data_IF_965150532695
#
_entry.id   IF_965150532695
#
_cell.length_a   1.000
_cell.length_b   1.000
_cell.length_c   1.000
_cell.angle_alpha   90.00
_cell.angle_beta   90.00
_cell.angle_gamma   90.00
#
_symmetry.space_group_name_H-M   'P 1'
#
loop_
_entity.id
_entity.type
_entity.pdbx_description
1 polymer ?
#
# COMPACT_ATOMS: atom_id res chain seq x y z
N UNK A 1 2.80 -8.18 3.52
CA UNK A 1 3.61 -8.22 2.78
C UNK A 1 4.68 -9.72 3.42
N UNK A 2 5.68 -8.81 4.42
CA UNK A 2 6.98 -9.89 4.65
C UNK A 2 6.54 -11.02 6.05
N UNK A 3 4.95 -10.46 7.01
CA UNK A 3 4.59 -11.52 7.54
C UNK A 3 4.00 -12.29 6.56
N UNK A 4 3.56 -12.16 5.27
CA UNK A 4 2.38 -13.09 4.51
C UNK A 4 3.62 -13.80 3.52
N UNK A 5 5.10 -13.54 3.83
CA UNK A 5 6.07 -14.23 3.31
C UNK A 5 6.44 -14.08 1.63
N UNK A 6 6.04 -12.59 1.95
CA UNK A 6 6.62 -12.14 0.49
C UNK A 6 8.46 -11.93 0.15
N UNK A 7 8.55 -11.96 -1.74
CA UNK A 7 9.85 -11.22 -1.31
C UNK A 7 10.10 -9.87 -0.87
N UNK A 8 11.16 -9.62 -0.79
CA UNK A 8 11.08 -8.19 -0.18
C UNK A 8 10.97 -6.61 -1.03
N UNK A 9 11.08 -7.08 -2.30
CA UNK A 9 11.30 -6.12 -3.39
C UNK A 9 9.61 -5.72 -3.49
N UNK A 10 8.48 -6.92 -3.36
CA UNK A 10 7.13 -6.65 -3.56
C UNK A 10 6.56 -6.34 -2.22
N UNK A 11 7.26 -6.78 -1.29
CA UNK A 11 6.94 -5.87 0.10
C UNK A 11 7.24 -4.42 0.34
N UNK A 12 8.21 -4.24 -0.35
CA UNK A 12 8.41 -2.55 0.15
C UNK A 12 7.55 -1.85 -1.33
N UNK A 13 7.45 -2.27 -2.58
CA UNK A 13 6.56 -2.11 -3.53
C UNK A 13 5.38 -1.59 -2.85
N UNK A 14 4.18 -2.58 -2.09
CA UNK A 14 3.27 -2.64 -1.76
C UNK A 14 3.15 -1.66 -0.46
N UNK A 15 4.22 -1.31 0.49
CA UNK A 15 4.49 -1.10 1.57
C UNK A 15 4.50 0.59 1.10
N UNK A 16 5.12 1.15 0.19
CA UNK A 16 5.34 2.23 -1.04
C UNK A 16 3.85 2.61 -1.31
N UNK A 17 3.18 1.81 -2.32
CA UNK A 17 1.97 2.25 -2.74
C UNK A 17 0.91 2.94 -1.23
N UNK A 18 0.70 1.63 0.24
CA UNK A 18 0.46 2.21 0.99
C UNK A 18 0.22 3.89 1.43
N UNK A 19 1.78 4.01 1.60
CA UNK A 19 2.23 4.79 2.26
C UNK A 19 2.01 6.13 1.50
N UNK A 20 1.32 6.19 -0.02
CA UNK A 20 1.74 7.02 -0.86
C UNK A 20 0.01 7.20 -0.97
N UNK A 21 -0.81 6.16 -0.97
CA UNK A 21 -2.55 6.36 -0.80
C UNK A 21 -2.53 7.32 0.63
N UNK A 22 -2.04 6.76 1.73
CA UNK A 22 -1.73 7.51 3.43
C UNK A 22 -2.15 8.98 3.13
N UNK A 23 -1.23 9.35 2.47
CA UNK A 23 -0.90 11.12 2.01
C UNK A 23 -1.73 11.62 1.36
N UNK A 24 -2.61 11.00 0.67
CA UNK A 24 -3.99 11.76 -0.19
C UNK A 24 -4.90 11.61 0.90
N UNK A 25 -5.17 10.88 2.07
CA UNK A 25 -6.27 10.91 3.34
C UNK A 25 -5.97 11.23 4.77
N UNK A 26 -6.39 12.53 5.21
CA UNK A 26 -6.69 13.09 6.59
C UNK A 26 -7.09 12.15 7.09
N UNK A 27 -6.82 12.10 8.21
CA UNK A 27 -7.65 11.19 9.82
C UNK A 27 -6.57 9.98 10.29
N UNK A 28 -5.29 9.92 10.22
CA UNK A 28 -4.75 9.40 11.19
C UNK A 28 -4.56 7.78 10.90
N UNK A 29 -5.07 6.81 11.67
CA UNK A 29 -5.94 6.26 11.69
C UNK A 29 -6.53 5.52 10.57
N UNK A 30 -7.85 6.58 10.47
CA UNK A 30 -9.05 6.14 9.56
C UNK A 30 -8.47 6.35 7.90
N UNK A 31 -7.39 7.24 8.05
CA UNK A 31 -7.08 7.27 6.36
C UNK A 31 -6.26 6.11 5.96
N UNK A 32 -6.13 5.18 6.82
CA UNK A 32 -5.00 4.51 6.00
C UNK A 32 -5.82 2.83 5.16
N UNK A 33 -5.25 3.26 3.99
CA UNK A 33 -5.73 2.43 2.75
C UNK A 33 -6.06 0.85 3.25
N UNK A 34 -6.92 0.14 2.46
CA UNK A 34 -7.07 -1.17 2.70
C UNK A 34 -6.12 -2.02 1.74
N UNK A 35 -6.13 -3.21 1.52
CA UNK A 35 -5.25 -4.13 1.18
C UNK A 35 -5.71 -4.20 -0.48
N UNK A 36 -6.69 -4.32 -0.50
CA UNK A 36 -7.97 -4.20 -1.84
C UNK A 36 -7.33 -2.56 -3.02
N UNK A 37 -7.36 -1.61 -1.71
CA UNK A 37 -7.34 -0.03 -2.41
C UNK A 37 -5.72 -0.02 -2.86
N UNK A 38 -4.91 -0.66 -2.09
CA UNK A 38 -3.32 -0.55 -2.02
C UNK A 38 -3.03 -1.68 -3.41
N UNK A 39 -3.26 -2.73 -3.52
CA UNK A 39 -3.12 -3.39 -5.05
C UNK A 39 -3.72 -2.70 -5.97
N UNK A 40 -5.30 -2.21 -5.98
CA UNK A 40 -5.59 -1.74 -6.97
C UNK A 40 -4.67 -0.20 -7.23
N UNK A 41 -4.13 0.67 -6.77
CA UNK A 41 -3.59 1.70 -7.09
C UNK A 41 -2.35 1.46 -7.70
N UNK A 42 -1.59 0.03 -7.30
CA UNK A 42 0.01 -0.52 -7.80
C UNK A 42 -0.69 -0.60 -9.31
N UNK A 43 -1.88 -1.57 -9.62
CA UNK A 43 -2.01 -1.97 -11.24
C UNK A 43 -2.37 -0.79 -12.16
N UNK A 44 -2.85 0.52 -11.78
CA UNK A 44 -2.52 1.45 -12.15
C UNK A 44 -1.02 2.53 -12.07
N UNK A 45 0.23 1.78 -11.83
CA UNK A 45 1.51 2.59 -12.44
C UNK A 45 1.73 2.46 -13.25
N UNK A 46 1.34 2.03 -14.56
CA UNK A 46 2.34 1.60 -15.22
C UNK A 46 2.47 2.93 -17.02
#
# INVERSE_FOLDING_TARGET
GLAEGWDEERAIAVASAAAALKCLRFGGRLGAPTRAETLAFMQGSA
#
